data_IF_171108190430
#
_entry.id   IF_171108190430
#
_cell.length_a   1.000
_cell.length_b   1.000
_cell.length_c   1.000
_cell.angle_alpha   90.00
_cell.angle_beta   90.00
_cell.angle_gamma   90.00
#
_symmetry.space_group_name_H-M   'P 1'
#
loop_
_entity.id
_entity.type
_entity.pdbx_description
1 polymer ?
#
# COMPACT_ATOMS: atom_id res chain seq x y z
N UNK A 1 10.04 -2.06 -19.45
CA UNK A 1 10.25 -3.10 -19.14
C UNK A 1 11.17 -2.32 -17.51
N UNK A 2 10.21 -1.87 -16.75
CA UNK A 2 10.82 -1.17 -15.44
C UNK A 2 11.75 -2.20 -14.78
N UNK A 3 12.83 -1.98 -14.89
CA UNK A 3 13.69 -2.67 -13.96
C UNK A 3 13.62 -2.12 -12.50
N UNK A 4 12.68 -2.65 -11.56
CA UNK A 4 12.68 -1.97 -10.44
C UNK A 4 14.00 -2.14 -9.72
N UNK A 5 15.00 -0.82 -9.95
CA UNK A 5 15.91 -0.55 -9.27
C UNK A 5 16.07 -0.60 -7.76
N UNK A 6 16.53 -1.42 -6.98
CA UNK A 6 16.34 -1.15 -5.55
C UNK A 6 16.94 -0.01 -4.91
N UNK A 7 16.03 1.16 -4.68
CA UNK A 7 16.39 2.14 -5.02
C UNK A 7 16.48 2.47 -3.11
N UNK A 8 16.45 1.90 -2.82
CA UNK A 8 16.74 1.59 -1.00
C UNK A 8 15.57 3.02 -0.35
N UNK A 9 14.55 3.23 -1.00
CA UNK A 9 13.19 3.55 -0.58
C UNK A 9 12.88 3.11 0.12
N UNK A 10 11.97 3.70 1.13
CA UNK A 10 10.63 3.62 1.89
C UNK A 10 9.21 4.11 1.68
N UNK A 11 8.64 2.65 1.87
CA UNK A 11 6.66 2.66 0.91
C UNK A 11 6.05 2.35 2.05
N UNK A 12 5.06 3.11 2.33
CA UNK A 12 3.89 3.26 2.85
C UNK A 12 3.25 2.46 2.18
N UNK A 13 2.18 1.64 3.08
CA UNK A 13 1.27 0.54 2.02
C UNK A 13 0.24 0.84 3.15
N UNK A 14 -1.04 0.98 2.26
CA UNK A 14 -2.35 0.72 3.02
C UNK A 14 -2.62 -0.75 2.98
N UNK A 15 -2.97 -1.39 3.86
CA UNK A 15 -3.44 -2.44 3.82
C UNK A 15 -5.47 -3.12 4.32
N UNK A 16 -5.65 -4.13 3.08
CA UNK A 16 -6.80 -4.00 3.02
C UNK A 16 -7.42 -5.58 3.08
N UNK A 17 -8.94 -5.99 3.27
CA UNK A 17 -8.58 -7.64 3.55
C UNK A 17 -7.84 -8.49 2.70
N UNK A 18 -7.89 -9.78 3.44
CA UNK A 18 -7.17 -10.70 2.57
C UNK A 18 -8.25 -11.58 1.72
N UNK A 19 -7.84 -12.20 0.63
CA UNK A 19 -7.89 -12.66 0.02
C UNK A 19 -7.58 -14.17 -0.70
N UNK A 20 -8.06 -15.32 -1.26
CA UNK A 20 -7.80 -16.36 -1.09
C UNK A 20 -6.68 -16.26 -2.71
N UNK A 21 -5.49 -16.63 -2.74
CA UNK A 21 -4.31 -16.53 -3.89
C UNK A 21 -5.29 -16.96 -5.52
N UNK A 22 -5.90 -17.96 -5.16
CA UNK A 22 -6.93 -18.64 -6.85
C UNK A 22 -8.00 -18.07 -7.05
N UNK A 23 -8.76 -16.98 -5.95
CA UNK A 23 -9.79 -16.18 -6.28
C UNK A 23 -9.52 -14.87 -6.79
N UNK A 24 -9.14 -15.03 -8.18
CA UNK A 24 -9.47 -13.25 -8.96
C UNK A 24 -10.49 -12.22 -8.39
N UNK A 25 -11.95 -12.73 -8.78
CA UNK A 25 -12.79 -12.15 -8.08
C UNK A 25 -12.92 -11.25 -6.49
N UNK A 26 -12.38 -12.12 -5.82
CA UNK A 26 -12.08 -11.76 -4.29
C UNK A 26 -11.03 -10.30 -3.91
N UNK A 27 -10.13 -10.78 -4.87
CA UNK A 27 -9.08 -10.23 -4.91
C UNK A 27 -9.49 -8.72 -5.13
N UNK A 28 -10.11 -8.41 -6.44
CA UNK A 28 -10.26 -7.62 -7.42
C UNK A 28 -10.95 -6.70 -6.38
N UNK A 29 -12.61 -7.23 -5.79
CA UNK A 29 -12.79 -6.71 -4.60
C UNK A 29 -12.56 -6.03 -3.82
N UNK A 30 -11.59 -6.72 -2.95
CA UNK A 30 -10.38 -6.47 -1.85
C UNK A 30 -9.59 -4.93 -2.00
N UNK A 31 -9.17 -4.86 -3.61
CA UNK A 31 -8.19 -4.22 -4.01
C UNK A 31 -9.55 -2.84 -4.11
N UNK A 32 -10.47 -2.78 -5.22
CA UNK A 32 -11.58 -1.92 -5.36
C UNK A 32 -11.91 -1.51 -3.98
N UNK A 33 -12.13 -2.10 -2.53
CA UNK A 33 -12.45 -1.48 -1.18
C UNK A 33 -11.57 -1.15 -0.97
N UNK A 34 -10.26 -1.01 -0.92
CA UNK A 34 -9.31 -0.62 -0.25
C UNK A 34 -8.89 0.78 -0.84
N UNK A 35 -8.96 0.79 -2.49
CA UNK A 35 -8.63 2.12 -3.07
C UNK A 35 -9.61 2.73 -2.83
N UNK A 36 -11.05 2.52 -2.37
CA UNK A 36 -12.25 3.39 -2.11
C UNK A 36 -12.01 4.06 -0.57
N UNK A 37 -11.44 3.03 0.43
CA UNK A 37 -10.95 3.83 1.54
C UNK A 37 -9.82 4.48 1.46
N UNK A 38 -9.26 4.34 0.37
CA UNK A 38 -8.07 5.56 0.70
C UNK A 38 -8.18 6.48 -0.01
N UNK A 39 -9.23 6.79 -1.17
CA UNK A 39 -9.80 7.97 -1.89
C UNK A 39 -10.89 8.59 -0.44
N UNK A 40 -11.66 7.94 0.03
CA UNK A 40 -11.97 8.52 1.11
C UNK A 40 -11.34 9.13 2.62
N UNK A 41 -10.08 8.85 2.70
CA UNK A 41 -9.10 9.22 3.52
C UNK A 41 -8.60 10.43 3.21
N UNK A 42 -9.10 10.83 1.62
CA UNK A 42 -8.11 12.35 1.03
C UNK A 42 -7.15 11.78 0.33
N UNK A 43 -6.65 10.60 0.18
CA UNK A 43 -5.21 10.45 -0.38
C UNK A 43 -5.29 10.15 -1.85
N UNK A 44 -4.56 11.77 -2.55
CA UNK A 44 -5.10 11.29 -4.39
C UNK A 44 -3.61 10.38 -4.80
N UNK A 45 -3.20 9.28 -5.65
CA UNK A 45 -2.23 8.92 -5.58
C UNK A 45 -2.66 9.50 -7.50
N UNK A 46 -1.16 9.54 -8.15
CA UNK A 46 -1.16 9.72 -9.67
C UNK A 46 -1.41 7.90 -10.33
N UNK A 47 -0.62 6.96 -9.81
CA UNK A 47 -0.43 5.84 -10.08
C UNK A 47 -0.50 4.91 -8.91
N UNK A 48 -1.54 3.75 -8.93
CA UNK A 48 -2.20 2.69 -7.68
C UNK A 48 -0.92 1.24 -8.35
N UNK A 49 0.11 1.34 -7.19
CA UNK A 49 0.64 0.32 -6.96
C UNK A 49 -0.05 -0.83 -6.34
N UNK A 50 0.01 -1.99 -6.82
CA UNK A 50 -0.60 -2.77 -5.86
C UNK A 50 0.60 -3.92 -5.48
N UNK A 51 0.68 -3.92 -4.10
CA UNK A 51 1.92 -4.66 -3.65
C UNK A 51 1.46 -6.44 -3.34
N UNK A 52 2.03 -7.54 -3.88
CA UNK A 52 1.52 -8.75 -3.79
C UNK A 52 2.56 -9.71 -3.00
N UNK A 53 1.95 -9.53 -1.61
CA UNK A 53 2.98 -10.28 -0.75
C UNK A 53 2.39 -12.02 -0.61
N UNK A 54 2.97 -13.00 0.69
CA UNK A 54 2.76 -13.87 0.85
C UNK A 54 1.34 -14.08 2.01
N UNK A 55 1.09 -12.88 2.15
CA UNK A 55 -0.38 -13.10 3.48
C UNK A 55 -2.07 -12.78 2.92
N UNK A 56 -1.72 -13.15 1.09
CA UNK A 56 -2.53 -12.95 0.55
C UNK A 56 -3.46 -11.36 0.84
N UNK A 57 -3.19 -10.78 0.59
CA UNK A 57 -3.80 -9.07 1.59
C UNK A 57 -3.73 -8.57 0.31
N UNK A 58 -4.93 -7.39 0.21
CA UNK A 58 -4.77 -5.89 -0.77
C UNK A 58 -3.66 -5.45 -0.35
N UNK A 59 -2.65 -4.72 -0.89
CA UNK A 59 -2.19 -3.71 -0.36
C UNK A 59 -1.52 -3.17 -1.54
N UNK A 60 -1.60 -1.84 -1.25
CA UNK A 60 -1.44 -0.37 -1.91
C UNK A 60 -0.60 0.06 -1.65
N UNK A 61 0.58 0.78 -2.42
CA UNK A 61 1.71 2.11 -2.10
C UNK A 61 0.90 3.29 -2.09
N UNK A 62 0.85 3.83 -0.89
CA UNK A 62 -0.15 5.05 -0.92
C UNK A 62 1.33 6.56 -0.74
N UNK A 63 2.56 5.94 -0.61
CA UNK A 63 3.38 6.92 -0.75
C UNK A 63 4.94 5.96 -0.81
N UNK A 64 5.81 6.91 -0.88
CA UNK A 64 7.35 6.62 -0.93
C UNK A 64 8.05 7.58 -0.63
N UNK A 65 8.75 7.24 0.48
CA UNK A 65 10.27 8.19 1.15
C UNK A 65 11.20 7.75 0.85
N UNK A 66 12.21 9.00 1.14
CA UNK A 66 13.62 8.59 0.76
C UNK A 66 14.30 8.03 2.23
N UNK A 67 13.76 7.99 3.46
CA UNK A 67 14.20 7.55 4.95
C UNK A 67 12.99 6.52 5.43
N UNK A 68 13.54 6.09 6.52
CA UNK A 68 12.62 5.53 7.23
C UNK A 68 11.78 6.62 8.24
N UNK A 69 12.44 6.93 9.19
CA UNK A 69 11.82 8.31 9.60
C UNK A 69 10.67 9.13 9.06
N UNK A 70 10.97 9.50 8.11
CA UNK A 70 10.05 9.94 7.01
C UNK A 70 8.78 9.37 6.84
N UNK A 71 9.03 8.12 6.19
CA UNK A 71 7.69 7.10 6.61
C UNK A 71 7.12 6.83 7.32
N UNK A 72 7.45 6.96 8.75
CA UNK A 72 6.88 6.45 10.42
C UNK A 72 6.64 7.68 10.38
N UNK A 73 7.03 9.31 10.22
CA UNK A 73 6.49 10.25 10.61
C UNK A 73 4.78 10.89 9.48
N UNK A 74 5.35 10.51 8.49
CA UNK A 74 3.84 10.65 7.63
C UNK A 74 2.66 9.55 7.98
N UNK A 75 2.94 8.30 8.35
CA UNK A 75 2.41 6.97 8.51
C UNK A 75 1.72 7.47 9.79
N UNK A 76 2.29 7.97 10.54
CA UNK A 76 1.89 8.31 12.06
C UNK A 76 0.37 9.43 11.79
N UNK A 77 0.99 10.36 10.73
CA UNK A 77 -0.32 11.47 10.76
C UNK A 77 -1.26 10.67 9.95
N UNK A 78 -1.13 9.58 8.84
CA UNK A 78 -2.37 9.04 8.44
C UNK A 78 -2.93 7.92 9.80
N UNK A 79 -2.73 7.88 10.46
CA UNK A 79 -3.37 6.76 11.17
C UNK A 79 -5.02 7.31 11.52
N UNK A 80 -4.68 8.91 11.73
CA UNK A 80 -6.29 9.08 12.28
C UNK A 80 -7.08 8.64 10.87
N UNK A 81 -6.58 8.61 9.59
CA UNK A 81 -7.79 7.88 8.65
C UNK A 81 -8.34 6.83 8.98
N UNK A 82 -8.31 5.81 9.51
CA UNK A 82 -8.70 4.97 9.94
C UNK A 82 -8.38 3.97 9.25
N UNK A 83 -6.94 4.11 8.19
CA UNK A 83 -6.69 3.31 7.13
C UNK A 83 -5.75 2.68 7.56
N UNK A 84 -5.61 1.09 7.71
CA UNK A 84 -4.60 0.06 8.47
C UNK A 84 -3.07 0.09 7.16
N UNK A 85 -2.21 1.13 8.10
CA UNK A 85 -1.26 1.25 7.27
C UNK A 85 0.59 0.03 7.63
N UNK A 86 1.50 0.28 6.78
CA UNK A 86 2.55 -0.52 7.00
C UNK A 86 3.54 0.18 6.19
N UNK A 87 4.89 0.40 7.02
CA UNK A 87 5.77 1.22 6.80
C UNK A 87 6.79 0.10 6.17
N UNK A 88 7.45 -0.43 5.31
CA UNK A 88 8.10 -1.38 4.57
C UNK A 88 9.59 -0.91 3.76
N UNK A 89 10.59 -1.19 3.74
CA UNK A 89 11.71 -0.68 2.93
C UNK A 89 11.28 -1.55 1.36
N UNK A 90 11.26 -0.85 -0.28
CA UNK A 90 11.32 -1.16 -0.89
C UNK A 90 11.66 -2.74 -1.66
N UNK A 91 10.84 -3.32 -1.85
CA UNK A 91 11.30 -5.29 -1.98
C UNK A 91 12.09 -5.13 -2.92
N UNK A 92 13.07 -5.60 -2.51
CA UNK A 92 14.24 -6.01 -3.61
C UNK A 92 14.12 -7.37 -4.41
#
# INVERSE_FOLDING_TARGET
MVSLQNTGKWWILAVGGSFEEKNFKERDLCRAELLSQVHSAGIDMDENMWVRDKNECAQLVIDVCSSKDDADDKAQHLQNTGLTLKVVKEFA
#
